data_IF_988839736659
#
_entry.id   IF_988839736659
#
_cell.length_a   1.000
_cell.length_b   1.000
_cell.length_c   1.000
_cell.angle_alpha   90.00
_cell.angle_beta   90.00
_cell.angle_gamma   90.00
#
_symmetry.space_group_name_H-M   'P 1'
#
loop_
_entity.id
_entity.type
_entity.pdbx_description
1 polymer ?
#
# COMPACT_ATOMS: atom_id res chain seq x y z
N UNK A 1 14.21 -21.25 50.88
CA UNK A 1 13.35 -21.09 50.70
C UNK A 1 13.23 -21.01 49.38
N UNK A 2 13.55 -20.98 48.09
CA UNK A 2 13.78 -20.83 46.70
C UNK A 2 12.39 -20.72 46.07
N UNK A 3 11.74 -19.99 46.14
CA UNK A 3 10.88 -19.22 45.04
C UNK A 3 11.47 -19.49 43.45
N UNK A 4 10.90 -21.21 42.79
CA UNK A 4 11.11 -21.42 41.91
C UNK A 4 9.51 -20.55 40.95
N UNK A 5 9.89 -19.13 40.37
CA UNK A 5 9.16 -18.51 39.72
C UNK A 5 8.97 -19.40 38.14
N UNK A 6 7.89 -20.06 38.28
CA UNK A 6 7.51 -20.87 36.67
C UNK A 6 7.35 -19.37 36.21
N UNK A 7 8.51 -19.36 35.31
CA UNK A 7 8.19 -18.43 34.05
C UNK A 7 7.38 -19.88 33.21
N UNK A 8 6.13 -18.84 33.52
CA UNK A 8 4.56 -19.73 31.89
C UNK A 8 5.52 -19.24 30.83
N UNK A 9 5.87 -20.03 29.69
CA UNK A 9 6.43 -19.87 28.61
C UNK A 9 5.60 -19.43 27.94
N UNK A 10 5.54 -18.11 27.36
CA UNK A 10 4.64 -17.37 26.46
C UNK A 10 5.11 -17.90 24.94
N UNK A 11 4.02 -18.64 25.13
CA UNK A 11 4.10 -19.41 23.47
C UNK A 11 2.93 -18.47 22.84
N UNK A 12 3.32 -17.95 21.31
CA UNK A 12 2.44 -17.45 20.56
C UNK A 12 1.52 -18.58 20.24
N UNK A 13 0.11 -18.25 19.93
CA UNK A 13 -1.27 -19.43 20.10
C UNK A 13 -1.46 -19.13 18.35
N UNK A 14 -1.74 -17.95 18.14
CA UNK A 14 -2.69 -17.47 17.53
C UNK A 14 -2.34 -15.95 16.60
N UNK A 15 -2.29 -15.67 15.18
CA UNK A 15 -1.79 -14.59 14.55
C UNK A 15 -2.74 -14.51 13.59
N UNK A 16 -3.55 -13.17 13.83
CA UNK A 16 -3.91 -12.45 12.64
C UNK A 16 -3.30 -11.69 11.81
N UNK A 17 -2.98 -12.02 10.18
CA UNK A 17 -3.02 -11.44 8.91
C UNK A 17 -3.90 -10.44 8.50
N UNK A 18 -3.65 -9.22 8.36
CA UNK A 18 -4.39 -8.31 7.45
C UNK A 18 -4.06 -8.34 6.29
N UNK A 19 -4.35 -9.41 5.46
CA UNK A 19 -4.31 -9.73 4.11
C UNK A 19 -5.10 -11.14 3.87
N UNK A 20 -5.83 -10.43 2.99
CA UNK A 20 -6.67 -11.46 2.05
C UNK A 20 -6.26 -13.04 2.31
N UNK A 21 -6.86 -14.17 2.47
CA UNK A 21 -6.45 -15.56 2.97
C UNK A 21 -6.02 -15.90 1.13
N UNK A 22 -4.62 -16.41 1.41
CA UNK A 22 -4.37 -17.20 0.12
C UNK A 22 -5.33 -18.37 -0.31
N UNK A 23 -5.27 -18.41 -1.90
CA UNK A 23 -6.08 -19.61 -3.00
C UNK A 23 -5.29 -20.94 -2.10
N UNK A 24 -4.07 -21.41 -2.05
CA UNK A 24 -3.51 -21.92 -1.60
C UNK A 24 -2.76 -22.01 -0.42
N UNK A 25 -3.11 -22.48 0.56
CA UNK A 25 -2.72 -22.21 1.67
C UNK A 25 -1.28 -22.52 1.96
N UNK A 26 -0.84 -23.57 1.36
CA UNK A 26 0.13 -24.93 1.76
C UNK A 26 1.29 -23.93 0.22
N UNK A 27 0.90 -22.86 -0.01
CA UNK A 27 1.79 -22.36 -0.92
C UNK A 27 2.32 -20.98 -0.22
N UNK A 28 1.62 -20.71 0.72
CA UNK A 28 1.71 -19.55 1.29
C UNK A 28 2.72 -19.55 2.12
N UNK A 29 3.88 -18.48 2.80
CA UNK A 29 5.28 -18.74 3.38
C UNK A 29 4.54 -18.61 5.20
N UNK A 30 3.26 -18.51 5.13
CA UNK A 30 2.93 -18.61 6.21
C UNK A 30 2.88 -20.44 6.82
N UNK A 31 2.72 -21.53 5.73
CA UNK A 31 2.50 -22.57 6.03
C UNK A 31 3.43 -23.05 6.89
N UNK A 32 4.46 -22.69 6.71
CA UNK A 32 5.80 -23.62 7.01
C UNK A 32 6.18 -22.59 8.44
N UNK A 33 5.26 -21.76 8.62
CA UNK A 33 5.51 -21.21 9.70
C UNK A 33 4.52 -21.34 10.79
N UNK A 34 3.41 -21.46 10.63
CA UNK A 34 2.40 -22.11 11.58
C UNK A 34 2.92 -23.11 11.54
N UNK A 35 3.08 -24.21 10.89
CA UNK A 35 3.59 -25.75 11.60
C UNK A 35 5.07 -25.81 12.20
N UNK A 36 5.95 -24.91 12.20
CA UNK A 36 7.14 -24.86 12.62
C UNK A 36 6.95 -24.06 14.39
N UNK A 37 6.12 -23.67 14.80
CA UNK A 37 5.66 -22.82 15.83
C UNK A 37 4.08 -23.60 16.59
N UNK A 38 3.59 -24.23 15.76
CA UNK A 38 2.32 -25.18 16.33
C UNK A 38 1.48 -23.95 16.94
N UNK A 39 1.14 -22.55 15.67
CA UNK A 39 0.38 -21.92 16.10
C UNK A 39 -0.77 -21.45 14.83
N UNK A 40 -1.78 -21.26 15.07
CA UNK A 40 -2.98 -20.90 14.10
C UNK A 40 -2.81 -19.23 13.47
N UNK A 41 -3.00 -18.91 12.22
CA UNK A 41 -2.91 -18.12 11.39
C UNK A 41 -4.32 -17.79 10.66
N UNK A 42 -4.76 -16.88 11.06
CA UNK A 42 -6.34 -16.03 10.69
C UNK A 42 -5.85 -14.86 9.54
N UNK A 43 -6.96 -14.80 8.29
CA UNK A 43 -6.53 -14.20 7.53
C UNK A 43 -7.94 -13.06 7.87
N UNK A 44 -7.50 -11.49 7.94
CA UNK A 44 -8.73 -10.99 7.38
C UNK A 44 -8.16 -9.81 7.11
N UNK A 45 -8.60 -8.98 6.29
CA UNK A 45 -8.06 -7.48 5.39
C UNK A 45 -8.86 -6.75 6.55
N UNK A 46 -8.44 -5.49 6.79
CA UNK A 46 -8.97 -4.81 7.81
C UNK A 46 -9.31 -3.31 6.90
N UNK A 47 -8.33 -3.31 5.72
CA UNK A 47 -8.77 -2.50 4.35
C UNK A 47 -9.57 -3.09 3.26
N UNK A 48 -10.53 -1.95 2.83
CA UNK A 48 -11.09 -2.16 1.73
C UNK A 48 -11.44 -1.03 1.00
N UNK A 49 -10.89 -1.31 -0.66
CA UNK A 49 -10.73 0.08 -1.77
C UNK A 49 -12.47 0.28 -2.54
N UNK A 50 -12.44 0.98 -2.27
CA UNK A 50 -14.23 1.51 -2.47
C UNK A 50 -14.03 2.94 -3.33
N UNK A 51 -15.03 2.70 -4.82
CA UNK A 51 -15.53 4.17 -5.52
C UNK A 51 -16.10 4.97 -4.61
N UNK A 52 -15.82 6.10 -5.44
CA UNK A 52 -16.24 7.16 -4.56
C UNK A 52 -17.50 7.49 -5.25
N UNK A 53 -18.75 8.10 -4.59
CA UNK A 53 -20.11 8.45 -4.41
C UNK A 53 -19.72 9.19 -6.22
N UNK A 54 -21.39 9.70 -6.90
CA UNK A 54 -21.35 10.69 -7.94
C UNK A 54 -20.70 12.35 -7.06
N UNK A 55 -21.75 12.27 -6.01
CA UNK A 55 -21.73 13.36 -5.44
C UNK A 55 -19.92 13.87 -4.86
N UNK A 56 -19.44 12.76 -4.21
CA UNK A 56 -17.93 13.00 -4.49
C UNK A 56 -17.15 13.45 -5.56
N UNK A 57 -17.52 12.96 -6.35
CA UNK A 57 -16.76 13.01 -7.84
C UNK A 57 -17.15 14.96 -8.53
N UNK A 58 -18.57 15.02 -8.23
CA UNK A 58 -19.12 16.04 -8.62
C UNK A 58 -18.21 17.49 -7.91
N UNK A 59 -17.73 17.35 -6.34
CA UNK A 59 -17.41 18.41 -5.11
C UNK A 59 -15.91 18.69 -6.24
N UNK A 60 -15.51 17.59 -6.83
CA UNK A 60 -13.64 17.69 -7.36
C UNK A 60 -13.81 18.76 -8.56
N UNK A 61 -14.95 19.22 -9.30
CA UNK A 61 -15.52 19.69 -10.49
C UNK A 61 -14.45 20.14 -11.58
N UNK A 62 -14.18 18.18 -12.13
CA UNK A 62 -13.63 18.05 -12.96
C UNK A 62 -14.11 17.37 -14.06
N UNK A 63 -14.39 18.38 -15.48
CA UNK A 63 -15.31 17.64 -16.43
C UNK A 63 -14.71 16.22 -17.31
N UNK A 64 -15.09 15.76 -17.22
CA UNK A 64 -14.36 14.84 -17.76
C UNK A 64 -14.42 14.72 -19.12
N UNK A 65 -15.31 14.79 -20.14
CA UNK A 65 -15.28 15.48 -21.26
C UNK A 65 -14.16 16.64 -22.29
N UNK A 66 -13.94 17.00 -21.12
CA UNK A 66 -12.74 18.29 -21.36
C UNK A 66 -11.47 17.65 -21.53
N UNK A 67 -11.00 16.66 -21.00
CA UNK A 67 -10.00 15.36 -21.23
C UNK A 67 -10.15 14.59 -22.44
N UNK A 68 -8.88 13.88 -22.99
CA UNK A 68 -8.70 13.21 -24.12
C UNK A 68 -7.78 11.79 -23.61
N UNK A 69 -7.70 11.96 -22.65
CA UNK A 69 -6.79 10.55 -22.25
C UNK A 69 -7.12 10.76 -20.40
N UNK A 70 -7.25 9.25 -20.25
CA UNK A 70 -7.29 8.66 -18.59
C UNK A 70 -5.97 8.13 -18.63
N UNK A 71 -5.84 8.44 -16.90
CA UNK A 71 -4.36 7.49 -16.72
C UNK A 71 -4.84 6.48 -15.36
N UNK A 72 -4.88 5.09 -15.69
CA UNK A 72 -5.38 3.86 -15.09
C UNK A 72 -3.77 3.22 -14.32
N UNK A 73 -4.02 3.06 -12.70
CA UNK A 73 -3.43 2.79 -11.82
C UNK A 73 -4.30 1.19 -11.11
N UNK A 74 -5.23 1.32 -11.41
CA UNK A 74 -5.87 -0.11 -10.71
C UNK A 74 -7.12 -0.24 -11.44
N UNK A 75 -7.81 -1.33 -10.86
CA UNK A 75 -8.95 -1.86 -12.03
C UNK A 75 -10.25 -1.01 -11.02
N UNK A 76 -10.54 -0.81 -9.43
CA UNK A 76 -10.88 -0.08 -9.14
C UNK A 76 -11.37 1.00 -9.52
N UNK A 77 -10.24 1.86 -9.87
CA UNK A 77 -10.52 3.11 -10.30
C UNK A 77 -11.26 3.44 -12.03
N UNK A 78 -11.00 2.06 -12.97
CA UNK A 78 -12.13 1.59 -13.78
C UNK A 78 -13.01 1.62 -13.19
N UNK A 79 -13.82 0.61 -12.75
CA UNK A 79 -14.66 0.38 -12.07
C UNK A 79 -15.41 1.65 -11.77
N UNK A 80 -15.03 2.12 -10.85
CA UNK A 80 -15.51 3.52 -10.66
C UNK A 80 -15.82 4.91 -11.55
N UNK A 81 -14.96 4.73 -12.31
CA UNK A 81 -15.03 5.76 -13.34
C UNK A 81 -15.91 5.52 -14.84
N UNK A 82 -15.98 4.31 -14.95
CA UNK A 82 -17.15 3.45 -15.67
C UNK A 82 -19.12 3.64 -14.66
N UNK A 83 -18.77 3.48 -13.55
CA UNK A 83 -19.73 3.86 -13.00
C UNK A 83 -20.77 5.12 -12.88
N UNK A 84 -19.00 6.32 -12.47
CA UNK A 84 -19.85 7.45 -12.56
C UNK A 84 -20.20 8.13 -14.08
N UNK A 85 -19.50 7.75 -15.01
CA UNK A 85 -20.11 8.03 -16.00
C UNK A 85 -21.32 7.58 -16.19
N UNK A 86 -21.74 6.46 -16.37
CA UNK A 86 -23.42 5.95 -16.27
C UNK A 86 -23.97 6.66 -15.22
N UNK A 87 -23.79 6.69 -13.59
CA UNK A 87 -24.63 7.53 -12.76
C UNK A 87 -24.68 9.28 -13.32
N UNK A 88 -23.91 10.11 -14.15
CA UNK A 88 -23.72 11.02 -14.38
C UNK A 88 -24.63 10.83 -15.95
N UNK A 89 -24.90 9.89 -17.01
CA UNK A 89 -25.34 9.74 -18.17
C UNK A 89 -24.41 10.42 -18.91
N UNK A 90 -22.66 10.02 -18.46
CA UNK A 90 -22.04 10.39 -19.77
C UNK A 90 -21.78 9.43 -20.29
N UNK A 91 -21.74 9.45 -21.72
CA UNK A 91 -21.25 8.78 -22.48
C UNK A 91 -19.55 9.16 -22.94
N UNK A 92 -18.80 8.02 -22.68
CA UNK A 92 -18.04 8.02 -22.97
C UNK A 92 -16.98 8.37 -24.32
N UNK A 93 -16.14 9.24 -24.99
CA UNK A 93 -16.45 9.33 -26.64
C UNK A 93 -15.59 8.15 -27.28
N UNK A 94 -15.74 7.47 -28.33
CA UNK A 94 -14.78 6.76 -28.69
C UNK A 94 -13.21 7.49 -28.91
N UNK A 95 -13.08 8.35 -29.08
CA UNK A 95 -12.01 9.32 -29.17
C UNK A 95 -11.18 8.75 -27.80
N UNK A 96 -11.68 8.78 -26.33
CA UNK A 96 -10.88 8.53 -25.22
C UNK A 96 -9.65 7.45 -25.83
N UNK A 97 -8.44 8.36 -25.00
CA UNK A 97 -7.26 7.40 -24.90
C UNK A 97 -7.32 6.59 -23.36
N UNK A 98 -6.73 5.91 -23.19
CA UNK A 98 -6.08 5.17 -21.87
C UNK A 98 -4.44 4.72 -21.89
N UNK A 99 -3.93 4.96 -20.64
CA UNK A 99 -2.68 4.85 -20.29
C UNK A 99 -2.86 4.14 -19.00
N UNK A 100 -2.37 3.30 -18.72
CA UNK A 100 -2.45 1.98 -17.65
C UNK A 100 -0.94 1.75 -17.19
N UNK A 101 -1.09 1.66 -15.85
CA UNK A 101 0.25 1.61 -14.94
C UNK A 101 1.18 0.07 -15.71
N UNK A 102 -0.15 -1.10 -15.65
CA UNK A 102 0.32 -2.51 -16.35
C UNK A 102 -0.41 -2.98 -17.45
N UNK A 103 -0.14 -4.28 -18.20
CA UNK A 103 -0.74 -4.66 -19.05
C UNK A 103 -2.17 -5.35 -18.42
N UNK A 104 -2.33 -6.06 -17.04
CA UNK A 104 -2.77 -6.32 -16.28
C UNK A 104 -4.66 -5.50 -16.41
N UNK A 105 -4.14 -4.10 -15.84
CA UNK A 105 -4.69 -2.97 -15.85
C UNK A 105 -5.18 -2.25 -17.04
N UNK A 106 -4.76 -2.82 -18.12
CA UNK A 106 -5.23 -2.36 -19.64
C UNK A 106 -5.92 -3.40 -20.14
N UNK A 107 -5.69 -4.48 -19.63
CA UNK A 107 -6.42 -5.84 -20.10
C UNK A 107 -7.99 -5.69 -19.96
N UNK A 108 -8.16 -5.24 -18.40
CA UNK A 108 -9.21 -5.03 -17.34
C UNK A 108 -10.44 -4.30 -18.50
N UNK A 109 -9.97 -3.00 -18.84
CA UNK A 109 -10.81 -2.32 -19.58
C UNK A 109 -12.01 -2.77 -20.55
N UNK A 110 -11.34 -3.96 -20.99
CA UNK A 110 -12.55 -4.33 -22.13
C UNK A 110 -13.53 -5.50 -21.55
N UNK A 111 -13.78 -4.98 -20.05
CA UNK A 111 -14.89 -5.15 -19.58
C UNK A 111 -16.01 -3.90 -19.66
N UNK A 112 -15.31 -2.87 -19.80
CA UNK A 112 -16.44 -1.40 -20.47
C UNK A 112 -16.17 -0.83 -21.97
N UNK A 113 -15.14 -1.38 -22.68
CA UNK A 113 -14.72 -0.93 -24.03
C UNK A 113 -14.52 -2.11 -25.25
N UNK A 114 -14.10 -1.90 -25.94
CA UNK A 114 -13.88 -2.90 -27.32
C UNK A 114 -11.94 -2.34 -27.23
N UNK A 115 -11.34 -3.22 -26.62
CA UNK A 115 -9.84 -2.91 -26.58
C UNK A 115 -9.12 -2.91 -28.33
N UNK A 116 -8.58 -1.47 -28.86
CA UNK A 116 -7.84 -1.47 -29.60
C UNK A 116 -6.66 -0.67 -29.06
N UNK A 117 -5.39 -1.28 -29.59
CA UNK A 117 -4.26 -0.99 -29.18
C UNK A 117 -3.76 0.42 -29.62
N UNK A 118 -4.34 1.11 -30.69
CA UNK A 118 -4.23 2.70 -30.84
C UNK A 118 -5.07 3.45 -30.00
N UNK A 119 -5.39 3.20 -28.65
CA UNK A 119 -6.08 4.04 -27.96
C UNK A 119 -5.64 3.85 -26.39
N UNK A 120 -5.37 2.21 -25.80
CA UNK A 120 -4.86 1.48 -24.53
C UNK A 120 -3.39 1.79 -24.95
N UNK A 121 -3.09 2.51 -24.15
CA UNK A 121 -1.14 2.17 -23.82
C UNK A 121 -0.76 1.73 -22.57
N UNK A 122 -0.03 0.53 -22.11
CA UNK A 122 0.50 0.45 -20.78
C UNK A 122 2.19 0.49 -20.52
N UNK A 123 2.47 0.76 -19.22
CA UNK A 123 4.18 0.40 -18.52
C UNK A 123 4.03 -0.38 -17.94
N UNK A 124 5.30 -1.17 -18.04
CA UNK A 124 5.70 -1.80 -17.62
C UNK A 124 5.50 -2.13 -15.71
N UNK A 125 4.75 -1.25 -14.81
CA UNK A 125 4.41 -1.02 -13.29
C UNK A 125 5.11 -0.54 -12.87
N UNK A 126 6.33 0.04 -13.41
CA UNK A 126 7.26 0.83 -12.88
C UNK A 126 7.02 2.54 -12.80
N UNK A 127 7.49 3.30 -12.02
CA UNK A 127 7.26 4.76 -11.99
C UNK A 127 7.51 5.19 -13.46
N UNK A 128 8.66 4.52 -13.41
CA UNK A 128 9.63 5.49 -14.81
C UNK A 128 8.93 5.21 -16.44
N UNK A 129 8.51 3.98 -15.88
CA UNK A 129 7.78 3.74 -17.16
C UNK A 129 6.76 3.87 -17.68
N UNK A 130 5.93 4.49 -16.75
CA UNK A 130 4.51 4.81 -17.01
C UNK A 130 4.87 6.32 -17.11
N UNK A 131 5.91 6.82 -16.38
CA UNK A 131 6.02 8.65 -16.71
C UNK A 131 6.65 8.99 -18.62
N UNK A 132 7.42 7.95 -18.56
CA UNK A 132 8.02 8.00 -20.25
C UNK A 132 6.56 8.05 -21.05
N UNK A 133 5.71 7.37 -20.84
CA UNK A 133 4.40 6.69 -21.42
C UNK A 133 4.30 7.85 -21.77
N UNK A 134 2.96 8.55 -20.11
CA UNK A 134 3.05 9.96 -20.47
C UNK A 134 3.68 11.18 -20.91
N UNK A 135 4.59 11.06 -20.95
CA UNK A 135 5.20 12.45 -21.41
C UNK A 135 5.05 11.86 -23.46
N UNK A 136 5.54 11.06 -23.46
CA UNK A 136 5.44 10.36 -25.67
C UNK A 136 3.96 11.14 -25.50
N UNK A 137 3.07 11.20 -24.55
CA UNK A 137 1.65 11.71 -25.02
C UNK A 137 1.63 13.17 -24.23
N UNK A 138 2.63 13.88 -24.33
CA UNK A 138 2.13 15.70 -23.51
C UNK A 138 1.23 16.63 -24.02
N UNK A 139 0.84 16.42 -25.40
CA UNK A 139 0.24 17.62 -26.10
C UNK A 139 -1.68 16.55 -25.62
N UNK A 140 -1.41 16.00 -24.97
CA UNK A 140 -2.72 15.61 -24.41
C UNK A 140 -3.78 15.98 -23.16
N UNK A 141 -4.72 15.90 -22.79
CA UNK A 141 -5.04 16.44 -21.76
C UNK A 141 -5.64 15.01 -20.59
N UNK A 142 -5.04 14.72 -19.54
CA UNK A 142 -5.66 14.12 -18.51
C UNK A 142 -5.98 14.11 -17.75
N UNK A 143 -6.83 13.23 -16.78
CA UNK A 143 -7.38 13.17 -15.78
C UNK A 143 -6.49 11.45 -15.23
N UNK A 144 -5.61 11.93 -14.33
CA UNK A 144 -4.65 10.90 -13.61
C UNK A 144 -6.20 10.51 -12.62
N UNK A 145 -6.61 9.45 -12.71
CA UNK A 145 -7.08 8.66 -11.77
C UNK A 145 -6.24 7.90 -10.37
N UNK A 146 -6.60 8.37 -8.88
CA UNK A 146 -6.01 8.31 -8.13
C UNK A 146 -6.91 7.53 -6.95
N UNK A 147 -6.91 6.73 -6.13
CA UNK A 147 -6.89 6.17 -5.43
C UNK A 147 -7.03 6.22 -3.58
N UNK A 148 -7.31 7.49 -2.83
CA UNK A 148 -7.20 7.91 -1.62
C UNK A 148 -6.84 6.83 -0.76
N UNK A 149 -6.00 7.08 0.62
CA UNK A 149 -4.79 7.87 0.41
C UNK A 149 -3.69 7.57 -1.01
N UNK A 150 -2.87 8.38 -1.69
CA UNK A 150 -1.89 8.52 -2.83
C UNK A 150 -0.81 8.89 -2.19
N UNK A 151 0.54 8.56 -2.86
CA UNK A 151 1.78 9.16 -3.06
C UNK A 151 1.86 10.68 -4.14
N UNK A 152 2.08 11.42 -3.43
CA UNK A 152 2.10 12.89 -4.21
C UNK A 152 3.35 12.92 -5.15
N UNK A 153 3.87 11.95 -5.56
CA UNK A 153 5.46 11.70 -6.27
C UNK A 153 4.84 12.43 -7.74
N UNK A 154 3.98 10.98 -7.87
CA UNK A 154 2.92 11.23 -9.78
C UNK A 154 2.98 12.53 -10.02
N UNK A 155 1.54 12.81 -9.40
CA UNK A 155 0.63 14.08 -9.51
C UNK A 155 1.82 15.51 -9.36
N UNK A 156 2.83 15.69 -8.51
CA UNK A 156 3.39 16.53 -8.17
C UNK A 156 4.71 17.10 -10.00
N UNK A 157 5.10 15.40 -9.97
CA UNK A 157 6.24 15.07 -11.07
C UNK A 157 5.39 15.43 -12.45
N UNK A 158 4.37 14.98 -12.31
CA UNK A 158 3.33 15.64 -13.97
C UNK A 158 3.25 17.03 -14.03
N UNK A 159 2.92 17.58 -12.77
CA UNK A 159 2.93 19.02 -12.64
C UNK A 159 4.22 20.08 -13.07
N UNK A 160 5.04 19.18 -12.54
CA UNK A 160 6.34 20.33 -12.33
C UNK A 160 7.05 20.24 -13.87
N UNK A 161 6.70 19.04 -15.14
CA UNK A 161 6.68 19.12 -16.24
C UNK A 161 5.45 20.00 -17.01
N UNK A 162 4.28 20.77 -16.40
CA UNK A 162 3.75 21.59 -17.26
C UNK A 162 2.80 20.23 -18.12
N UNK A 163 2.55 19.54 -17.30
CA UNK A 163 1.79 18.47 -18.20
C UNK A 163 0.40 19.23 -18.15
N UNK A 164 -0.88 18.59 -18.86
CA UNK A 164 -2.45 18.96 -18.73
C UNK A 164 -2.83 17.99 -17.77
N UNK A 165 -2.75 17.73 -16.92
CA UNK A 165 -3.25 16.68 -15.87
C UNK A 165 -4.22 17.76 -14.69
N UNK A 166 -5.19 16.60 -14.58
CA UNK A 166 -6.18 16.52 -13.77
C UNK A 166 -6.02 15.21 -12.42
N UNK A 167 -5.32 15.59 -11.61
CA UNK A 167 -5.41 14.80 -10.47
C UNK A 167 -6.90 14.10 -9.98
N UNK A 168 -7.36 13.21 -9.60
CA UNK A 168 -8.99 13.26 -9.56
C UNK A 168 -9.12 11.76 -8.50
N UNK A 169 -9.43 11.97 -7.66
CA UNK A 169 -10.23 10.77 -6.85
C UNK A 169 -10.84 9.35 -7.48
N UNK A 170 -11.00 8.82 -7.79
CA UNK A 170 -11.97 7.92 -8.13
C UNK A 170 -12.60 7.06 -7.10
N UNK A 171 -11.63 6.31 -5.82
CA UNK A 171 -11.87 5.47 -5.06
C UNK A 171 -10.87 5.73 -3.82
N UNK A 172 -11.35 5.05 -3.06
CA UNK A 172 -10.78 5.46 -1.66
C UNK A 172 -10.63 3.86 -0.43
N UNK A 173 -9.50 4.03 0.01
CA UNK A 173 -9.01 2.78 1.14
C UNK A 173 -10.04 3.57 2.08
N UNK A 174 -10.88 2.47 2.64
CA UNK A 174 -11.58 2.49 4.00
C UNK A 174 -11.30 1.43 4.78
N UNK A 175 -11.79 1.76 6.16
CA UNK A 175 -11.74 0.60 6.87
C UNK A 175 -12.66 -0.73 6.65
N UNK A 176 -12.50 -1.83 6.51
CA UNK A 176 -13.42 -3.37 6.19
C UNK A 176 -14.56 -3.43 7.49
N UNK A 177 -15.39 -4.19 7.30
CA UNK A 177 -16.42 -4.63 8.45
C UNK A 177 -15.38 -5.39 9.18
N UNK A 178 -15.36 -5.13 10.33
CA UNK A 178 -14.68 -5.62 11.71
C UNK A 178 -15.62 -5.42 12.95
N UNK A 179 -17.07 -5.36 12.57
CA UNK A 179 -17.62 -5.79 13.67
C UNK A 179 -17.58 -7.71 14.31
N UNK A 180 -17.47 -8.38 13.53
CA UNK A 180 -17.20 -9.68 13.94
C UNK A 180 -15.55 -10.10 14.63
N UNK A 181 -14.85 -9.44 14.00
CA UNK A 181 -13.37 -9.14 15.12
C UNK A 181 -13.05 -8.90 16.53
N UNK A 182 -12.77 -9.93 17.23
CA UNK A 182 -12.32 -9.81 18.16
C UNK A 182 -10.59 -10.04 18.71
N UNK A 183 -10.22 -8.64 18.79
CA UNK A 183 -8.71 -8.79 18.89
C UNK A 183 -7.84 -8.86 20.15
N UNK A 184 -8.68 -9.84 20.89
CA UNK A 184 -8.45 -10.13 22.26
C UNK A 184 -8.32 -11.88 22.30
N UNK A 185 -8.37 -12.65 21.12
CA UNK A 185 -8.18 -13.58 20.38
C UNK A 185 -7.07 -13.80 19.93
N UNK A 186 -6.40 -12.46 19.36
CA UNK A 186 -5.24 -13.27 18.62
C UNK A 186 -4.04 -12.27 19.91
N UNK A 187 -2.74 -13.37 19.65
CA UNK A 187 -1.22 -12.84 20.30
C UNK A 187 -0.64 -11.84 19.76
N UNK A 188 -1.04 -11.82 18.35
CA UNK A 188 -0.15 -10.73 17.50
C UNK A 188 -1.34 -10.41 16.22
N UNK A 189 -1.06 -9.13 15.91
CA UNK A 189 -1.77 -8.60 14.57
C UNK A 189 -0.57 -8.33 13.50
N UNK A 190 -0.51 -9.07 12.34
CA UNK A 190 0.40 -8.48 11.61
C UNK A 190 -0.59 -7.53 10.51
N UNK A 191 0.56 -6.46 10.30
CA UNK A 191 -0.19 -5.04 9.74
C UNK A 191 0.74 -4.78 8.29
N UNK A 192 0.19 -4.46 7.15
CA UNK A 192 1.00 -4.01 6.02
C UNK A 192 0.85 -2.79 5.24
N UNK A 193 0.11 -2.05 6.35
CA UNK A 193 -0.20 -0.51 5.76
C UNK A 193 -0.63 0.31 6.78
N UNK A 194 -0.16 1.39 6.38
CA UNK A 194 -0.72 2.72 7.28
C UNK A 194 -1.92 2.35 7.66
N UNK A 195 -2.84 2.21 6.63
CA UNK A 195 -4.16 2.27 6.28
C UNK A 195 -4.39 1.26 7.21
N UNK A 196 -3.85 -0.32 7.35
CA UNK A 196 -4.90 -0.93 8.22
C UNK A 196 -4.28 -0.66 9.53
N UNK A 197 -3.60 0.11 10.21
CA UNK A 197 -2.78 0.60 11.52
C UNK A 197 -4.04 1.64 11.52
N UNK A 198 -4.29 2.56 11.06
CA UNK A 198 -5.68 3.31 11.29
C UNK A 198 -6.81 2.53 11.37
N UNK A 199 -7.31 1.81 10.47
CA UNK A 199 -8.51 1.04 10.55
C UNK A 199 -8.52 0.72 11.99
N UNK A 200 -7.86 -0.36 12.51
CA UNK A 200 -7.04 -0.47 13.64
C UNK A 200 -7.71 0.29 15.11
N UNK A 201 -6.71 1.17 15.09
CA UNK A 201 -6.78 2.14 16.06
C UNK A 201 -8.03 3.33 16.34
N UNK A 202 -8.91 3.40 14.74
CA UNK A 202 -10.14 4.22 14.89
C UNK A 202 -11.21 2.98 15.72
N UNK A 203 -11.47 1.62 15.07
CA UNK A 203 -12.07 0.51 15.39
C UNK A 203 -11.93 0.15 17.31
N UNK A 204 -10.58 0.36 17.37
CA UNK A 204 -10.48 -0.63 19.07
C UNK A 204 -10.21 0.20 19.72
N UNK A 205 -10.11 0.15 20.97
CA UNK A 205 -9.06 0.73 22.00
C UNK A 205 -7.35 0.25 21.96
N UNK A 206 -6.55 1.03 21.57
CA UNK A 206 -5.12 1.08 21.19
C UNK A 206 -4.75 -0.15 22.73
N UNK A 207 -4.74 0.64 23.81
CA UNK A 207 -4.50 -0.32 25.13
C UNK A 207 -4.87 -1.53 25.10
N UNK A 208 -5.72 -2.20 24.90
CA UNK A 208 -6.43 -3.36 25.06
C UNK A 208 -6.25 -4.33 23.57
N UNK A 209 -5.29 -3.37 22.71
CA UNK A 209 -4.90 -4.24 21.63
C UNK A 209 -3.41 -5.26 21.79
N UNK A 210 -3.57 -6.55 21.17
CA UNK A 210 -2.40 -7.84 21.33
C UNK A 210 -1.11 -6.60 21.11
N UNK A 211 -0.23 -7.20 20.89
CA UNK A 211 1.13 -6.70 20.08
C UNK A 211 1.15 -6.44 18.74
N UNK A 212 1.62 -5.65 18.09
CA UNK A 212 1.53 -5.58 16.48
C UNK A 212 2.80 -6.05 15.83
N UNK A 213 3.31 -7.07 14.46
CA UNK A 213 4.26 -7.02 13.61
C UNK A 213 3.80 -5.75 12.79
N UNK A 214 4.30 -5.45 11.92
CA UNK A 214 4.30 -4.18 10.78
C UNK A 214 5.46 -4.52 9.68
N UNK A 215 5.20 -4.51 8.74
CA UNK A 215 5.56 -4.48 7.26
C UNK A 215 5.89 -3.31 7.01
N UNK A 216 7.04 -2.70 6.86
CA UNK A 216 7.59 -1.17 5.89
C UNK A 216 7.66 -0.44 6.76
N UNK A 217 8.09 0.91 6.64
CA UNK A 217 8.95 1.87 7.64
C UNK A 217 7.39 2.70 7.76
N UNK A 218 6.57 3.13 6.80
CA UNK A 218 5.57 3.87 7.05
C UNK A 218 4.42 3.17 7.81
N UNK A 219 4.42 2.02 7.64
CA UNK A 219 3.57 0.88 8.85
C UNK A 219 4.12 1.29 10.12
N UNK A 220 5.29 0.76 10.51
CA UNK A 220 5.84 1.35 11.47
C UNK A 220 5.90 2.16 12.43
N UNK A 221 6.24 3.35 11.46
CA UNK A 221 6.34 4.57 11.88
C UNK A 221 4.42 4.76 12.20
N UNK A 222 3.61 4.73 11.51
CA UNK A 222 2.10 4.58 11.82
C UNK A 222 1.70 3.89 12.86
N UNK A 223 1.86 2.85 13.20
CA UNK A 223 1.99 2.17 14.25
C UNK A 223 2.37 2.54 15.71
N UNK A 224 3.85 3.17 15.55
CA UNK A 224 4.15 4.03 16.68
C UNK A 224 3.74 5.10 17.28
N UNK A 225 2.67 5.93 16.08
CA UNK A 225 2.57 6.97 16.16
C UNK A 225 0.74 7.10 16.97
N UNK A 226 0.84 5.43 16.23
CA UNK A 226 -0.84 5.46 16.92
C UNK A 226 -0.89 4.56 18.43
N UNK A 227 0.35 4.52 19.17
CA UNK A 227 0.69 4.04 20.23
C UNK A 227 0.48 2.18 20.07
N UNK A 228 0.59 1.91 19.02
CA UNK A 228 0.33 0.41 19.20
C UNK A 228 1.52 -0.40 19.76
N UNK A 229 2.16 -0.72 20.23
CA UNK A 229 3.67 -1.72 20.94
C UNK A 229 3.46 -2.95 20.04
N UNK A 230 5.10 -2.52 18.87
CA UNK A 230 5.34 -2.48 17.66
C UNK A 230 6.64 -3.88 18.09
N UNK A 231 6.11 -5.31 18.57
CA UNK A 231 7.29 -6.37 18.63
C UNK A 231 8.26 -7.12 17.31
N UNK A 232 7.85 -6.82 16.41
CA UNK A 232 8.10 -7.39 14.95
C UNK A 232 7.96 -6.47 13.96
N UNK A 233 9.06 -5.89 13.17
CA UNK A 233 8.85 -5.49 11.75
C UNK A 233 10.28 -5.55 11.21
N UNK A 234 9.65 -5.73 9.59
CA UNK A 234 10.05 -6.03 8.51
C UNK A 234 10.19 -4.72 7.43
N UNK A 235 10.65 -4.97 5.90
CA UNK A 235 12.04 -5.79 5.88
C UNK A 235 13.12 -4.73 6.99
N UNK A 236 14.15 -5.56 7.23
CA UNK A 236 15.30 -5.58 8.04
C UNK A 236 16.22 -6.23 7.13
N UNK A 237 17.49 -6.29 7.74
CA UNK A 237 18.60 -7.37 7.39
C UNK A 237 18.96 -8.53 7.71
N UNK A 238 17.95 -8.67 9.01
CA UNK A 238 17.59 -9.98 9.75
C UNK A 238 16.48 -10.53 9.54
N UNK A 239 15.22 -9.58 9.05
CA UNK A 239 14.36 -9.98 8.56
C UNK A 239 13.65 -9.12 7.49
N UNK A 240 14.29 -10.07 6.13
CA UNK A 240 13.47 -9.56 5.06
C UNK A 240 12.13 -9.61 4.64
N UNK A 241 11.78 -10.41 5.67
CA UNK A 241 9.84 -10.70 5.35
C UNK A 241 9.53 -10.84 6.98
N UNK A 242 8.19 -10.68 6.68
CA UNK A 242 7.26 -10.69 8.01
C UNK A 242 7.37 -11.96 8.15
N UNK A 243 7.03 -12.85 7.72
CA UNK A 243 7.46 -14.16 8.10
C UNK A 243 8.48 -14.19 8.60
N UNK A 244 9.50 -14.36 8.53
CA UNK A 244 10.98 -14.03 9.46
C UNK A 244 10.97 -13.41 10.79
N UNK A 245 10.48 -11.93 10.45
CA UNK A 245 10.19 -11.21 11.32
C UNK A 245 9.40 -11.89 12.89
N UNK A 246 8.42 -12.55 12.35
CA UNK A 246 7.64 -12.89 13.38
C UNK A 246 8.01 -14.44 14.09
N UNK A 247 8.85 -15.29 12.87
CA UNK A 247 9.61 -16.20 13.47
C UNK A 247 10.81 -15.96 14.38
N UNK A 248 11.55 -15.06 14.15
CA UNK A 248 12.36 -13.88 15.05
C UNK A 248 12.22 -14.16 16.31
N UNK A 249 10.61 -13.50 16.26
CA UNK A 249 9.99 -12.91 17.75
C UNK A 249 9.36 -14.15 18.62
N UNK A 250 8.78 -15.69 17.41
CA UNK A 250 7.98 -16.59 18.32
C UNK A 250 9.37 -17.44 18.80
N UNK A 251 10.48 -17.27 18.13
CA UNK A 251 11.71 -18.17 18.33
C UNK A 251 12.36 -17.44 19.97
N UNK A 252 12.48 -16.11 20.36
CA UNK A 252 12.76 -15.54 21.25
C UNK A 252 11.56 -15.64 22.45
N UNK A 253 10.04 -15.43 21.89
CA UNK A 253 9.31 -15.96 23.09
C UNK A 253 9.67 -17.13 23.34
N UNK A 254 9.76 -18.50 22.97
CA UNK A 254 9.82 -19.68 23.38
C UNK A 254 10.77 -20.07 24.13
N UNK A 255 12.38 -19.23 23.70
CA UNK A 255 13.39 -18.42 24.80
C UNK A 255 13.13 -18.30 26.34
N UNK A 256 12.09 -17.89 26.11
CA UNK A 256 11.53 -16.95 27.07
C UNK A 256 12.53 -15.16 27.15
N UNK A 257 12.64 -14.71 25.95
CA UNK A 257 13.34 -13.49 26.05
C UNK A 257 12.15 -12.56 26.05
N UNK A 258 12.48 -11.56 26.61
CA UNK A 258 11.18 -10.57 26.47
C UNK A 258 11.74 -9.71 25.27
N UNK A 259 11.19 -9.13 24.43
CA UNK A 259 11.88 -8.02 23.32
C UNK A 259 10.91 -6.95 23.46
N UNK A 260 11.79 -5.98 23.35
CA UNK A 260 11.59 -4.82 23.64
C UNK A 260 10.59 -4.31 22.65
N UNK A 261 10.06 -3.30 22.60
CA UNK A 261 9.20 -2.59 21.57
C UNK A 261 9.90 -1.75 20.51
N UNK A 262 9.59 -1.72 19.39
CA UNK A 262 10.24 -1.41 17.80
C UNK A 262 10.75 0.25 18.22
N UNK A 263 11.42 1.08 18.53
CA UNK A 263 11.90 2.04 18.40
C UNK A 263 12.15 2.65 16.57
N UNK A 264 11.59 4.26 16.36
CA UNK A 264 12.05 4.38 15.43
C UNK A 264 13.79 4.99 15.53
N UNK A 265 14.60 4.16 15.13
CA UNK A 265 15.73 5.01 15.61
C UNK A 265 15.97 5.95 14.73
N UNK A 266 16.23 7.13 15.05
CA UNK A 266 16.52 8.53 14.66
C UNK A 266 17.67 8.29 13.72
N UNK A 267 18.68 7.63 13.92
CA UNK A 267 19.92 7.00 13.00
C UNK A 267 19.18 6.88 11.47
N UNK A 268 17.96 6.15 11.24
CA UNK A 268 17.61 6.25 9.96
C UNK A 268 17.23 7.34 9.37
N UNK A 269 16.81 8.33 9.82
CA UNK A 269 16.15 10.19 9.63
C UNK A 269 17.48 10.14 8.78
N UNK A 270 18.67 9.87 10.01
CA UNK A 270 19.88 10.61 9.40
C UNK A 270 20.65 9.55 8.47
N UNK A 271 20.71 8.51 8.47
CA UNK A 271 20.99 7.84 7.16
C UNK A 271 20.29 8.18 5.81
N UNK A 272 19.07 7.95 5.70
CA UNK A 272 18.04 8.44 4.82
C UNK A 272 18.33 10.00 4.03
N UNK A 273 18.64 10.76 5.20
CA UNK A 273 19.41 12.23 5.08
C UNK A 273 20.39 12.31 3.86
N UNK A 274 21.49 11.58 4.97
CA UNK A 274 22.66 11.50 3.91
C UNK A 274 22.37 11.19 2.65
N UNK A 275 22.04 9.85 2.11
CA UNK A 275 21.24 9.25 1.14
C UNK A 275 20.78 10.00 -0.45
N UNK A 276 19.77 11.07 0.27
CA UNK A 276 19.36 11.82 -0.10
C UNK A 276 20.11 12.85 -0.84
N UNK A 277 21.16 13.38 0.17
CA UNK A 277 22.25 14.45 -0.24
C UNK A 277 23.10 13.65 -1.43
N UNK A 278 23.48 12.88 -0.80
CA UNK A 278 24.50 12.09 -1.91
C UNK A 278 23.90 11.78 -3.45
N UNK A 279 22.64 11.41 -3.36
CA UNK A 279 22.00 10.95 -4.63
C UNK A 279 21.68 12.42 -5.31
N UNK A 280 21.54 13.84 -4.27
CA UNK A 280 21.69 15.02 -4.97
C UNK A 280 22.98 15.43 -6.22
N UNK A 281 24.15 14.95 -5.01
CA UNK A 281 25.36 15.27 -5.28
C UNK A 281 25.82 14.40 -6.54
N UNK A 282 25.17 13.04 -6.46
CA UNK A 282 25.87 12.37 -7.70
C UNK A 282 25.25 13.19 -9.28
N UNK A 283 23.79 13.06 -8.65
CA UNK A 283 23.29 14.04 -9.75
C UNK A 283 24.00 15.58 -10.31
N UNK A 284 24.11 16.29 -10.06
CA UNK A 284 25.20 17.27 -10.08
C UNK A 284 26.63 17.37 -10.31
N UNK A 285 26.87 16.19 -10.49
CA UNK A 285 28.34 15.33 -10.89
C UNK A 285 28.41 14.85 -12.20
N UNK A 286 26.98 14.40 -12.47
CA UNK A 286 26.53 13.79 -14.11
C UNK A 286 26.40 14.69 -14.71
N UNK A 287 25.93 15.76 -14.08
CA UNK A 287 25.22 17.13 -15.20
C UNK A 287 26.19 18.27 -15.48
N UNK A 288 27.45 18.02 -14.92
CA UNK A 288 28.75 18.72 -15.11
C UNK A 288 29.21 18.28 -16.17
N UNK A 289 29.77 16.91 -16.09
CA UNK A 289 30.49 15.85 -16.61
C UNK A 289 29.81 16.07 -18.53
N UNK A 290 28.35 16.09 -18.59
CA UNK A 290 27.89 15.86 -19.52
C UNK A 290 27.83 17.59 -20.53
N UNK A 291 28.57 18.55 -19.56
CA UNK A 291 28.63 19.80 -20.45
C UNK A 291 29.76 20.00 -20.56
N UNK A 292 30.90 19.30 -20.73
CA UNK A 292 32.20 19.71 -20.99
C UNK A 292 32.86 18.43 -21.61
N UNK A 293 32.14 17.72 -22.71
CA UNK A 293 32.15 17.19 -24.15
C UNK A 293 30.73 17.58 -24.95
#
# INVERSE_FOLDING_TARGET
>A
MLTIKYFTKLKVSKILVSQPRPAVLEKSPFFEFSSKHELEIDYKPLIRVVGVSLKEFRAQRTEILEHSTMIFSSRTTIDSFFRICEEARITVPETMKYICNTEAVALYLQKYIVYRKRKISFADGTFNSLLELIVKHKDEKFILALTEPFKPELPETLLKLKLKVSPVVFARTVAADMSDLKPENYDIIALYSPSDVKALAENYDVDKLPVVATFGEATLRAAIDAGLRVKASAPSPEAPSMVKALDIYCSKMEEGVDIEDAQIHEDLEKEEFIRAQQSKLQKKTRTRTRKTQ
#
